data_IF_211096216749
#
_entry.id   IF_211096216749
#
_cell.length_a   1.000
_cell.length_b   1.000
_cell.length_c   1.000
_cell.angle_alpha   90.00
_cell.angle_beta   90.00
_cell.angle_gamma   90.00
#
_symmetry.space_group_name_H-M   'P 1'
#
loop_
_entity.id
_entity.type
_entity.pdbx_description
1 polymer ?
#
# COMPACT_ATOMS: atom_id res chain seq x y z
N UNK A 1 12.81 9.04 7.86
CA UNK A 1 12.96 7.87 6.41
C UNK A 1 12.93 8.63 5.11
N UNK A 2 13.62 8.29 4.07
CA UNK A 2 13.70 9.16 3.38
C UNK A 2 12.77 8.48 2.01
N UNK A 3 13.06 9.64 1.29
CA UNK A 3 11.96 9.12 -0.53
C UNK A 3 12.20 7.59 -0.54
N UNK A 4 13.31 7.06 -0.86
CA UNK A 4 13.98 6.13 -1.17
C UNK A 4 13.56 4.87 -0.18
N UNK A 5 13.63 4.96 0.92
CA UNK A 5 13.23 4.20 1.67
C UNK A 5 11.97 3.94 2.01
N UNK A 6 11.07 5.21 1.85
CA UNK A 6 9.58 4.65 1.60
C UNK A 6 9.19 4.13 0.29
N UNK A 7 9.76 4.03 -0.78
CA UNK A 7 9.23 3.50 -2.07
C UNK A 7 9.93 2.23 -1.98
N UNK A 8 10.90 1.88 -1.44
CA UNK A 8 11.32 0.73 -1.19
C UNK A 8 10.73 -0.29 -0.45
N UNK A 9 9.84 0.31 0.82
CA UNK A 9 9.11 -0.30 1.57
C UNK A 9 8.00 -0.51 0.93
N UNK A 10 7.14 0.59 0.07
CA UNK A 10 6.20 0.22 -0.51
C UNK A 10 6.01 -0.67 -1.87
N UNK A 11 7.15 -1.27 -2.31
CA UNK A 11 7.85 -2.02 -3.12
C UNK A 11 7.61 -3.36 -2.72
N UNK A 12 8.34 -3.36 -1.72
CA UNK A 12 8.14 -4.50 -0.21
C UNK A 12 6.30 -4.66 -0.31
N UNK A 13 5.71 -3.93 0.27
CA UNK A 13 4.20 -4.01 0.42
C UNK A 13 3.57 -4.60 -1.05
N UNK A 14 3.71 -4.14 -1.71
CA UNK A 14 3.30 -4.08 -3.37
C UNK A 14 3.54 -5.91 -3.62
N UNK A 15 4.81 -6.11 -3.59
CA UNK A 15 5.47 -7.35 -3.99
C UNK A 15 4.97 -8.23 -3.42
N UNK A 16 4.97 -8.67 -1.83
CA UNK A 16 4.16 -9.11 -0.70
C UNK A 16 2.58 -9.46 -1.35
N UNK A 17 2.04 -8.55 -1.87
CA UNK A 17 0.43 -8.63 -2.19
C UNK A 17 0.43 -9.36 -3.45
N UNK A 18 1.11 -8.93 -4.64
CA UNK A 18 1.22 -9.47 -5.64
C UNK A 18 1.44 -11.08 -5.99
N UNK A 19 2.61 -11.44 -5.19
CA UNK A 19 3.62 -12.36 -5.52
C UNK A 19 3.58 -13.35 -4.47
N UNK A 20 3.20 -12.74 -3.21
CA UNK A 20 3.10 -13.60 -1.81
C UNK A 20 4.25 -13.73 -1.38
N UNK A 21 5.72 -12.95 -2.06
CA UNK A 21 7.15 -13.49 -1.63
C UNK A 21 7.82 -12.16 -1.08
N UNK A 22 8.56 -12.31 -0.59
CA UNK A 22 9.32 -10.63 -0.03
C UNK A 22 10.33 -10.24 -1.25
N UNK A 23 10.26 -9.22 -1.92
CA UNK A 23 11.08 -8.83 -2.35
C UNK A 23 12.60 -8.17 -1.84
N UNK A 24 13.78 -9.04 -2.42
CA UNK A 24 14.74 -9.17 -2.14
C UNK A 24 15.57 -7.68 -2.45
N UNK A 25 16.62 -7.82 -1.62
CA UNK A 25 17.63 -6.47 -1.82
C UNK A 25 18.04 -6.30 -3.11
N UNK A 26 18.46 -5.44 -3.45
CA UNK A 26 18.90 -5.10 -5.12
C UNK A 26 17.99 -5.93 -5.85
N UNK A 27 17.06 -6.49 -5.94
CA UNK A 27 15.79 -7.05 -6.99
C UNK A 27 15.17 -5.43 -7.44
N UNK A 28 14.94 -5.81 -8.58
CA UNK A 28 13.85 -4.42 -9.61
C UNK A 28 12.85 -4.83 -9.37
N UNK A 29 12.28 -3.91 -8.52
CA UNK A 29 10.28 -3.86 -8.53
C UNK A 29 10.08 -4.40 -9.88
N UNK A 30 9.14 -4.59 -10.04
CA UNK A 30 7.99 -4.80 -11.49
C UNK A 30 7.59 -3.89 -11.84
N UNK A 31 6.94 -3.29 -12.62
CA UNK A 31 5.56 -2.23 -13.26
C UNK A 31 4.57 -2.90 -12.42
N UNK A 32 3.26 -1.90 -11.69
CA UNK A 32 2.26 -2.41 -11.83
C UNK A 32 1.20 -3.40 -12.46
N UNK A 33 1.74 -3.22 -13.80
CA UNK A 33 0.96 -4.29 -15.18
C UNK A 33 1.67 -5.70 -14.65
N UNK A 34 3.02 -5.70 -14.58
CA UNK A 34 3.50 -6.63 -14.51
C UNK A 34 3.21 -7.47 -13.48
N UNK A 35 3.07 -7.30 -12.08
CA UNK A 35 2.67 -7.31 -10.96
C UNK A 35 1.19 -8.00 -11.38
N UNK A 36 -0.09 -7.51 -11.80
CA UNK A 36 -1.16 -8.01 -12.06
C UNK A 36 -1.19 -8.71 -12.62
N UNK A 37 -0.38 -9.13 -13.99
CA UNK A 37 -0.29 -10.72 -14.90
C UNK A 37 -0.01 -11.12 -13.77
N UNK A 38 1.21 -11.96 -13.37
CA UNK A 38 1.24 -12.54 -12.45
C UNK A 38 0.29 -12.78 -11.03
N UNK A 39 -0.15 -11.83 -11.00
CA UNK A 39 -1.15 -12.26 -9.74
C UNK A 39 -2.35 -13.27 -10.35
N UNK A 40 -2.90 -12.32 -11.77
CA UNK A 40 -3.63 -13.35 -12.60
C UNK A 40 -3.68 -14.85 -12.80
N UNK A 41 -2.21 -14.87 -12.90
CA UNK A 41 -1.42 -16.02 -13.49
C UNK A 41 -1.42 -17.33 -12.16
N UNK A 42 -1.28 -16.55 -11.21
CA UNK A 42 -1.29 -17.61 -9.73
C UNK A 42 -2.45 -18.16 -9.39
N UNK A 43 -1.95 -19.67 -9.07
CA UNK A 43 -2.45 -20.63 -9.23
C UNK A 43 -2.81 -20.71 -7.43
N UNK A 44 -1.85 -20.36 -6.80
CA UNK A 44 -1.61 -20.72 -4.89
C UNK A 44 -1.32 -19.83 -4.34
N UNK A 45 -2.45 -19.06 -3.27
CA UNK A 45 -2.15 -18.11 -2.44
C UNK A 45 -2.48 -18.72 -0.86
N UNK A 46 -1.51 -17.95 -0.58
CA UNK A 46 -1.21 -17.52 0.98
C UNK A 46 -1.80 -16.47 1.83
N UNK A 47 -2.74 -16.44 1.85
CA UNK A 47 -3.24 -14.86 2.42
C UNK A 47 -2.48 -14.46 3.63
N UNK A 48 -2.67 -15.62 4.83
CA UNK A 48 -2.31 -14.94 5.72
C UNK A 48 -0.67 -14.68 5.89
N UNK A 49 -0.01 -15.57 5.01
CA UNK A 49 1.76 -14.91 4.41
C UNK A 49 1.86 -13.53 4.26
N UNK A 50 0.88 -13.04 2.76
CA UNK A 50 1.11 -12.08 2.03
C UNK A 50 0.57 -11.24 3.05
N UNK A 51 0.10 -10.91 4.24
CA UNK A 51 -0.87 -9.86 5.50
C UNK A 51 0.34 -9.89 6.13
N UNK A 52 1.16 -10.86 6.31
CA UNK A 52 2.05 -10.77 7.02
C UNK A 52 3.32 -9.88 6.72
N UNK A 53 3.72 -10.24 5.45
CA UNK A 53 4.98 -9.69 4.61
C UNK A 53 4.48 -8.12 4.56
N UNK A 54 2.91 -7.63 4.17
CA UNK A 54 2.38 -6.46 3.87
C UNK A 54 2.45 -5.70 5.47
N UNK A 55 2.13 -6.50 6.44
CA UNK A 55 2.40 -5.59 8.07
C UNK A 55 4.09 -5.40 8.23
N UNK A 56 5.02 -5.92 7.87
CA UNK A 56 6.35 -5.66 8.29
C UNK A 56 6.64 -4.43 7.49
N UNK A 57 6.06 -4.32 5.90
CA UNK A 57 6.56 -3.77 4.97
C UNK A 57 5.60 -1.75 5.66
N UNK A 58 4.22 -1.91 6.36
CA UNK A 58 3.75 -1.12 5.87
C UNK A 58 3.83 -0.62 7.42
N UNK A 59 3.83 -1.02 8.50
CA UNK A 59 3.84 -0.84 10.07
C UNK A 59 4.31 0.58 10.02
N UNK A 60 5.92 0.34 9.28
CA UNK A 60 7.07 1.59 9.62
C UNK A 60 6.43 3.00 9.62
N UNK A 61 5.30 2.84 8.19
CA UNK A 61 4.69 3.74 7.14
C UNK A 61 3.77 4.66 7.92
N UNK A 62 2.80 3.45 8.55
CA UNK A 62 1.43 3.73 9.07
C UNK A 62 1.54 5.55 9.60
N UNK A 63 1.95 5.78 10.49
CA UNK A 63 2.42 6.84 11.39
C UNK A 63 2.56 8.49 10.27
N UNK A 64 2.80 8.25 8.72
CA UNK A 64 2.66 9.17 8.21
C UNK A 64 1.26 8.79 6.96
N UNK A 65 0.87 7.89 6.52
CA UNK A 65 -0.28 7.76 5.69
C UNK A 65 -1.40 7.66 6.34
N UNK A 66 -1.44 7.59 7.79
CA UNK A 66 -3.29 7.78 8.77
C UNK A 66 -2.47 9.62 9.31
N UNK A 67 -1.70 10.38 9.51
CA UNK A 67 -2.00 11.81 8.86
C UNK A 67 -2.25 12.16 7.64
N UNK A 68 -2.28 12.18 6.41
CA UNK A 68 -2.28 11.86 5.46
C UNK A 68 -3.82 12.30 5.28
N UNK A 69 -4.41 10.67 5.32
CA UNK A 69 -5.29 10.11 5.49
C UNK A 69 -6.36 11.21 6.29
N UNK A 70 -5.97 11.08 7.81
CA UNK A 70 -7.30 12.35 8.62
C UNK A 70 -6.90 13.95 7.70
N UNK A 71 -5.93 14.29 6.95
CA UNK A 71 -6.10 15.71 6.69
C UNK A 71 -7.26 15.46 5.32
N UNK A 72 -7.03 14.35 4.14
CA UNK A 72 -7.36 14.59 2.65
C UNK A 72 -9.06 14.26 3.47
N UNK A 73 -9.44 13.40 4.54
CA UNK A 73 -10.64 12.99 4.69
C UNK A 73 -11.68 14.51 5.73
N UNK A 74 -10.89 15.44 6.67
CA UNK A 74 -11.28 16.57 7.15
C UNK A 74 -11.16 17.41 5.41
N UNK A 75 -10.75 17.23 4.65
CA UNK A 75 -11.16 18.16 3.63
C UNK A 75 -12.17 18.06 2.76
N UNK A 76 -12.54 16.53 2.97
CA UNK A 76 -13.35 16.20 2.10
C UNK A 76 -14.58 16.52 2.66
N UNK A 77 -14.64 16.52 4.15
CA UNK A 77 -15.74 16.88 4.85
C UNK A 77 -16.31 17.90 5.05
N UNK A 78 -14.98 18.85 4.96
CA UNK A 78 -15.74 20.62 4.48
C UNK A 78 -16.34 21.00 3.23
N UNK A 79 -16.02 19.83 1.88
CA UNK A 79 -16.32 20.13 1.00
C UNK A 79 -17.52 19.29 0.54
N UNK A 80 -17.82 18.39 1.10
CA UNK A 80 -19.26 17.68 1.03
C UNK A 80 -20.19 17.34 1.99
N UNK A 81 -19.60 17.82 3.23
CA UNK A 81 -20.33 17.44 4.29
C UNK A 81 -20.07 16.20 5.15
N UNK A 82 -19.38 14.67 3.89
CA UNK A 82 -19.44 13.68 4.52
C UNK A 82 -17.67 13.34 4.73
N UNK A 83 -17.71 12.39 5.67
CA UNK A 83 -16.53 12.31 6.35
C UNK A 83 -16.38 10.33 6.37
N UNK A 84 -15.65 9.85 6.28
CA UNK A 84 -15.21 8.43 6.36
C UNK A 84 -14.84 7.99 7.24
N UNK A 85 -15.62 6.52 7.79
CA UNK A 85 -15.46 6.47 9.09
C UNK A 85 -13.57 6.07 9.48
N UNK A 86 -13.06 6.44 10.30
CA UNK A 86 -11.43 5.86 10.77
C UNK A 86 -11.30 4.83 10.82
N UNK A 87 -10.49 3.92 10.66
CA UNK A 87 -10.25 2.67 10.97
C UNK A 87 -9.55 2.59 12.65
N UNK A 88 -10.33 1.82 13.66
CA UNK A 88 -9.76 1.52 14.95
C UNK A 88 -8.64 0.78 15.37
N UNK A 89 -7.85 0.47 14.69
CA UNK A 89 -6.54 -0.30 15.38
C UNK A 89 -5.55 -0.28 13.97
N UNK A 90 -4.34 -0.84 13.75
CA UNK A 90 -3.08 -1.05 12.98
C UNK A 90 -3.92 -1.89 12.17
N UNK A 91 -4.28 -2.84 12.19
CA UNK A 91 -4.82 -4.04 11.65
C UNK A 91 -5.84 -2.83 10.25
N UNK A 92 -6.64 -2.45 10.66
CA UNK A 92 -7.95 -1.42 10.29
C UNK A 92 -6.84 -0.72 9.28
N UNK A 93 -5.89 -0.25 9.61
CA UNK A 93 -5.27 0.70 8.74
C UNK A 93 -4.28 -0.06 7.69
N UNK A 94 -3.38 -1.24 8.18
CA UNK A 94 -2.92 -2.20 6.94
C UNK A 94 -3.80 -2.54 6.06
N UNK A 95 -5.23 -2.97 6.27
CA UNK A 95 -6.39 -2.96 5.25
C UNK A 95 -6.73 -2.04 4.41
N UNK A 96 -7.10 -1.01 4.80
CA UNK A 96 -7.43 -0.10 4.46
C UNK A 96 -6.12 0.17 3.46
N UNK A 97 -4.46 0.62 3.20
CA UNK A 97 -3.32 0.39 2.42
C UNK A 97 -3.61 -0.72 1.38
N UNK A 98 -4.05 -2.27 2.04
CA UNK A 98 -4.20 -3.02 0.85
C UNK A 98 -5.02 -2.90 0.13
N UNK A 99 -6.36 -2.54 0.32
CA UNK A 99 -7.44 -2.14 -0.47
C UNK A 99 -6.79 -0.81 -1.08
N UNK A 100 -6.22 0.45 -0.96
CA UNK A 100 -5.39 1.32 -2.06
C UNK A 100 -4.67 0.39 -3.14
N UNK A 101 -3.72 -0.57 -2.73
CA UNK A 101 -2.78 -1.10 -3.52
C UNK A 101 -3.26 -2.21 -4.38
N UNK A 102 -4.74 -2.60 -3.85
CA UNK A 102 -5.67 -3.86 -4.83
C UNK A 102 -6.19 -3.11 -6.13
N UNK A 103 -6.36 -1.90 -5.51
CA UNK A 103 -7.17 -0.64 -6.53
C UNK A 103 -6.49 -0.09 -7.43
N UNK A 104 -4.77 -0.33 -7.07
CA UNK A 104 -4.21 0.81 -8.75
C UNK A 104 -3.89 -0.15 -9.26
N UNK A 105 -3.85 0.23 -10.83
CA UNK A 105 -3.96 -0.72 -11.59
C UNK A 105 -2.83 -0.35 -12.80
N UNK A 106 -2.21 0.92 -12.85
CA UNK A 106 -0.98 1.29 -13.45
C UNK A 106 -0.06 1.98 -12.94
N UNK A 107 1.54 2.24 -13.33
CA UNK A 107 2.38 2.59 -12.53
C UNK A 107 2.54 4.31 -12.06
N UNK A 108 1.76 4.56 -12.80
CA UNK A 108 1.49 6.09 -13.00
C UNK A 108 0.32 6.69 -11.21
N UNK A 109 -0.71 5.49 -11.11
CA UNK A 109 -1.58 5.54 -10.21
C UNK A 109 -0.83 5.26 -8.53
N UNK A 110 0.43 4.00 -9.12
CA UNK A 110 1.44 3.92 -8.24
C UNK A 110 2.18 5.04 -7.57
N UNK A 111 2.39 5.21 -8.40
CA UNK A 111 3.58 6.57 -8.27
C UNK A 111 2.49 7.84 -7.35
N UNK A 112 1.29 8.09 -7.35
CA UNK A 112 0.48 9.20 -7.23
C UNK A 112 0.46 8.08 -5.87
N UNK A 113 0.06 7.00 -5.43
CA UNK A 113 -0.28 6.09 -4.48
C UNK A 113 1.06 6.47 -3.34
N UNK A 114 2.26 6.53 -4.11
CA UNK A 114 3.30 6.70 -3.23
C UNK A 114 3.39 8.05 -2.52
N UNK A 115 3.02 8.97 -3.11
CA UNK A 115 3.13 10.96 -2.55
C UNK A 115 2.61 10.54 -1.39
N UNK A 116 1.22 9.70 -1.28
CA UNK A 116 0.72 9.35 0.17
C UNK A 116 1.49 9.45 1.11
N UNK A 117 2.75 8.86 0.94
CA UNK A 117 3.55 8.57 2.32
C UNK A 117 4.73 9.51 1.86
N UNK A 118 4.86 10.41 1.42
CA UNK A 118 5.91 11.35 1.33
C UNK A 118 5.91 12.80 1.67
N UNK A 119 4.30 13.37 1.73
CA UNK A 119 4.38 14.58 1.48
C UNK A 119 3.81 14.82 2.93
#
# INVERSE_FOLDING_TARGET
MNHEQIRHLLNKARHAIFLGESLQEGETPKTQEEYLELYEARVERDPLHEVSLLREAIGPLLPIYQKKWRNDNRAAEMMTGNSLPEPKDDEGWIMEVYDEIMNTDTETEWDQFVTRFTD
#
